data_IF_748601307920
#
_entry.id   IF_748601307920
#
_cell.length_a   1.000
_cell.length_b   1.000
_cell.length_c   1.000
_cell.angle_alpha   90.00
_cell.angle_beta   90.00
_cell.angle_gamma   90.00
#
_symmetry.space_group_name_H-M   'P 1'
#
loop_
_entity.id
_entity.type
_entity.pdbx_description
1 polymer ?
#
# COMPACT_ATOMS: atom_id res chain seq x y z
N UNK A 1 16.74 -1.90 46.84
CA UNK A 1 16.15 -1.44 45.66
C UNK A 1 16.86 -1.13 45.21
N UNK A 2 16.64 -1.83 43.59
CA UNK A 2 17.75 -1.62 42.11
C UNK A 2 17.47 -0.38 41.92
N UNK A 3 18.30 0.62 41.97
CA UNK A 3 18.26 1.94 41.16
C UNK A 3 18.15 1.30 39.31
N UNK A 4 17.33 1.88 38.81
CA UNK A 4 17.20 2.26 37.48
C UNK A 4 18.69 2.30 36.61
N UNK A 5 19.34 2.77 36.76
CA UNK A 5 20.88 3.43 36.61
C UNK A 5 22.17 1.91 36.45
N UNK A 6 21.55 0.92 37.69
CA UNK A 6 22.31 -0.04 37.71
C UNK A 6 21.76 -1.50 37.80
N UNK A 7 20.34 -1.31 37.02
CA UNK A 7 19.75 -2.71 37.16
C UNK A 7 19.88 -3.63 35.67
N UNK A 8 20.69 -3.03 34.71
CA UNK A 8 21.39 -3.75 33.48
C UNK A 8 22.86 -4.16 34.01
N UNK A 9 23.09 -3.78 35.06
CA UNK A 9 24.49 -4.99 35.14
C UNK A 9 24.56 -6.54 36.04
N UNK A 10 23.26 -6.22 36.75
CA UNK A 10 22.49 -7.70 37.27
C UNK A 10 21.63 -8.52 36.66
N UNK A 11 21.12 -8.10 35.44
CA UNK A 11 20.48 -8.99 34.54
C UNK A 11 21.30 -10.27 34.31
N UNK A 12 20.68 -11.07 34.71
CA UNK A 12 20.50 -13.02 34.21
C UNK A 12 19.70 -13.79 33.37
N UNK A 13 20.43 -14.25 32.12
CA UNK A 13 19.73 -14.99 31.74
C UNK A 13 18.93 -16.09 32.29
N UNK A 14 17.68 -16.55 31.70
CA UNK A 14 16.84 -17.53 32.65
C UNK A 14 16.21 -18.71 32.04
N UNK A 15 16.75 -20.03 31.93
CA UNK A 15 16.13 -20.77 31.11
C UNK A 15 14.42 -20.87 31.21
N UNK A 16 13.41 -21.19 29.94
CA UNK A 16 12.20 -20.87 29.83
C UNK A 16 11.44 -22.15 30.59
N UNK A 17 12.19 -22.53 31.32
CA UNK A 17 11.35 -23.59 32.10
C UNK A 17 11.32 -22.76 34.14
N UNK A 18 12.36 -22.33 34.14
CA UNK A 18 12.11 -21.55 35.19
C UNK A 18 11.05 -20.60 34.70
N UNK A 19 11.22 -19.65 33.75
CA UNK A 19 10.49 -18.50 33.56
C UNK A 19 8.62 -18.98 33.73
N UNK A 20 8.70 -20.34 33.42
CA UNK A 20 7.50 -20.80 33.52
C UNK A 20 7.31 -21.44 34.92
N UNK A 21 8.22 -22.04 35.87
CA UNK A 21 7.89 -22.19 37.44
C UNK A 21 7.70 -21.20 38.20
N UNK A 22 8.10 -19.78 37.55
CA UNK A 22 7.71 -18.52 38.31
C UNK A 22 6.29 -18.03 38.53
N UNK A 23 5.75 -17.57 36.88
CA UNK A 23 5.05 -17.21 36.74
C UNK A 23 3.30 -18.10 36.50
N UNK A 24 3.80 -19.66 37.11
CA UNK A 24 2.91 -20.15 37.16
C UNK A 24 2.72 -21.08 38.66
N UNK A 25 3.41 -19.93 39.59
CA UNK A 25 3.30 -19.91 40.99
C UNK A 25 1.75 -19.46 41.84
N UNK A 26 1.67 -20.05 42.72
CA UNK A 26 0.55 -19.47 43.48
C UNK A 26 0.82 -17.92 43.96
N UNK A 27 2.03 -17.40 44.27
CA UNK A 27 2.42 -16.10 44.32
C UNK A 27 2.71 -15.54 42.75
N UNK A 28 2.43 -15.80 41.83
CA UNK A 28 3.39 -15.00 40.91
C UNK A 28 3.45 -14.14 41.16
N UNK A 29 4.71 -13.14 40.45
CA UNK A 29 4.78 -11.67 40.41
C UNK A 29 4.03 -10.96 39.30
N UNK A 30 3.99 -9.62 39.83
CA UNK A 30 2.72 -9.14 38.89
C UNK A 30 3.29 -7.79 38.19
N UNK A 31 3.38 -7.52 37.12
CA UNK A 31 3.77 -5.85 36.67
C UNK A 31 3.73 -5.57 37.15
N UNK A 32 4.48 -4.36 38.14
CA UNK A 32 4.87 -3.06 38.58
C UNK A 32 5.23 -2.24 38.04
N UNK A 33 6.37 -2.25 36.68
CA UNK A 33 6.53 -1.08 35.67
C UNK A 33 6.38 -1.40 34.11
N UNK A 34 5.77 -0.89 33.53
CA UNK A 34 5.65 -0.75 32.48
C UNK A 34 5.80 0.54 31.26
N UNK A 35 7.15 -0.10 30.68
CA UNK A 35 7.78 0.98 29.51
C UNK A 35 7.55 0.80 28.12
N UNK A 36 7.49 1.88 27.53
CA UNK A 36 7.54 1.37 25.66
C UNK A 36 8.30 2.23 25.52
N UNK A 37 9.42 1.92 24.36
CA UNK A 37 10.43 2.65 23.38
C UNK A 37 10.48 2.35 22.40
N UNK A 38 10.55 3.87 21.34
CA UNK A 38 10.77 3.75 20.19
C UNK A 38 11.87 3.87 19.49
N UNK A 39 12.17 4.60 19.37
CA UNK A 39 14.01 5.00 18.62
C UNK A 39 14.80 5.55 19.54
N UNK A 40 14.77 5.54 20.78
CA UNK A 40 15.37 6.17 22.15
C UNK A 40 17.00 4.83 21.83
N UNK A 41 16.47 3.64 21.52
CA UNK A 41 17.33 2.60 20.99
C UNK A 41 17.65 2.01 19.77
N UNK A 42 17.71 2.24 18.84
CA UNK A 42 17.42 1.24 17.34
C UNK A 42 16.73 0.16 17.74
N UNK A 43 16.21 -0.34 17.48
CA UNK A 43 15.39 -1.87 17.34
C UNK A 43 16.40 -2.48 17.18
N UNK A 44 16.93 -2.52 15.87
CA UNK A 44 18.19 -3.88 15.68
C UNK A 44 19.46 -3.73 16.42
N UNK A 45 19.43 -2.38 17.03
CA UNK A 45 20.94 -2.75 17.95
C UNK A 45 20.40 -3.28 19.71
N UNK A 46 19.48 -3.19 19.72
CA UNK A 46 18.69 -3.39 21.14
C UNK A 46 18.67 -5.16 20.81
N UNK A 47 17.64 -5.56 19.93
CA UNK A 47 18.01 -7.04 19.52
C UNK A 47 19.41 -7.53 19.83
N UNK A 48 20.25 -7.06 19.00
CA UNK A 48 21.70 -7.59 18.98
C UNK A 48 22.75 -7.58 19.91
N UNK A 49 22.12 -6.52 20.62
CA UNK A 49 22.41 -6.68 22.00
C UNK A 49 22.43 -7.53 22.52
N UNK A 50 21.05 -7.62 23.31
CA UNK A 50 20.82 -8.87 23.85
C UNK A 50 20.63 -10.08 23.79
N UNK A 51 20.99 -9.93 22.38
CA UNK A 51 21.45 -11.70 21.62
C UNK A 51 22.94 -11.77 22.17
N UNK A 52 23.78 -10.67 22.22
CA UNK A 52 25.28 -10.48 22.13
C UNK A 52 25.64 -11.14 23.28
N UNK A 53 24.70 -10.46 24.50
CA UNK A 53 25.36 -10.26 25.88
C UNK A 53 23.91 -12.05 26.28
N UNK A 54 22.88 -12.24 26.03
CA UNK A 54 22.08 -12.87 26.69
C UNK A 54 21.92 -14.59 25.63
N UNK A 55 21.89 -14.25 24.95
CA UNK A 55 22.11 -15.73 23.34
C UNK A 55 20.60 -15.35 22.95
N UNK A 56 19.86 -16.55 22.60
CA UNK A 56 18.90 -16.61 21.89
C UNK A 56 17.10 -15.79 22.73
N UNK A 57 16.58 -15.26 22.01
CA UNK A 57 14.98 -14.95 22.88
C UNK A 57 15.06 -16.08 23.20
N UNK A 58 14.69 -16.07 24.99
CA UNK A 58 14.43 -17.01 26.37
C UNK A 58 12.64 -16.89 26.19
N UNK A 59 12.50 -15.79 26.65
CA UNK A 59 10.96 -15.58 26.84
C UNK A 59 9.59 -15.85 26.51
N UNK A 60 8.75 -16.01 27.08
CA UNK A 60 7.61 -17.11 26.32
C UNK A 60 6.78 -16.96 25.59
N UNK A 61 6.34 -15.47 24.76
CA UNK A 61 6.01 -15.16 24.20
C UNK A 61 6.95 -15.42 22.42
N UNK A 62 7.96 -15.12 22.54
CA UNK A 62 9.02 -15.81 21.57
C UNK A 62 8.96 -17.66 21.36
N UNK A 63 8.75 -18.05 22.23
CA UNK A 63 8.06 -19.54 22.07
C UNK A 63 6.93 -20.20 21.12
N UNK A 64 5.72 -19.33 21.68
CA UNK A 64 4.37 -19.21 21.64
C UNK A 64 4.26 -18.71 19.80
N UNK A 65 5.11 -17.65 19.22
CA UNK A 65 4.77 -16.73 17.74
C UNK A 65 4.69 -18.30 16.71
N UNK A 66 4.51 -17.85 16.12
CA UNK A 66 3.68 -18.39 14.51
C UNK A 66 5.47 -17.96 13.74
N UNK A 67 5.94 -19.51 12.99
CA UNK A 67 6.80 -18.90 11.73
C UNK A 67 6.62 -17.89 11.28
N UNK A 68 6.22 -16.70 11.43
CA UNK A 68 5.94 -15.93 10.28
C UNK A 68 6.00 -14.33 10.91
N UNK A 69 6.14 -13.27 9.93
CA UNK A 69 5.94 -12.11 10.73
C UNK A 69 4.61 -11.79 11.29
N UNK A 70 3.50 -12.18 11.03
CA UNK A 70 2.29 -11.75 11.73
C UNK A 70 1.81 -12.34 13.52
N UNK A 71 2.95 -11.79 14.18
CA UNK A 71 2.88 -11.40 15.44
C UNK A 71 2.58 -10.53 16.02
N UNK A 72 1.51 -10.52 17.91
CA UNK A 72 2.21 -8.79 18.11
C UNK A 72 3.38 -9.36 18.56
N UNK A 73 4.21 -10.02 18.80
CA UNK A 73 5.68 -9.84 19.95
C UNK A 73 6.54 -10.75 18.63
N UNK A 74 7.17 -9.88 18.25
CA UNK A 74 8.53 -10.54 17.30
C UNK A 74 9.94 -11.68 17.94
N UNK A 75 10.17 -11.12 19.23
CA UNK A 75 10.88 -11.47 20.06
C UNK A 75 10.45 -10.74 21.30
N UNK A 76 10.95 -11.80 22.35
CA UNK A 76 11.09 -11.40 23.95
C UNK A 76 11.84 -11.97 24.41
N UNK A 77 12.57 -10.95 25.63
CA UNK A 77 13.47 -12.01 26.46
C UNK A 77 13.33 -11.31 27.74
N UNK A 78 12.97 -12.64 28.71
CA UNK A 78 12.75 -12.61 29.92
C UNK A 78 13.95 -13.34 30.66
N UNK A 79 14.29 -11.93 31.93
CA UNK A 79 15.68 -11.73 32.42
C UNK A 79 15.15 -11.77 34.36
N UNK A 80 16.29 -12.40 34.70
CA UNK A 80 16.17 -12.01 36.37
C UNK A 80 17.08 -10.92 36.82
N UNK A 81 16.49 -9.93 37.45
CA UNK A 81 16.80 -8.92 38.01
C UNK A 81 16.86 -8.70 39.21
N UNK A 82 17.61 -7.79 40.33
CA UNK A 82 17.29 -7.49 41.57
C UNK A 82 15.46 -7.21 41.99
N UNK A 83 14.78 -7.09 42.52
CA UNK A 83 13.47 -6.92 42.48
C UNK A 83 12.57 -8.13 41.52
N UNK A 84 12.92 -8.58 40.68
CA UNK A 84 12.20 -9.81 40.07
C UNK A 84 12.39 -10.47 38.63
N UNK A 85 11.66 -9.77 37.75
CA UNK A 85 11.73 -10.16 36.13
C UNK A 85 11.64 -8.84 35.35
N UNK A 86 12.60 -8.72 34.59
CA UNK A 86 12.54 -7.99 33.43
C UNK A 86 12.42 -8.79 31.89
N UNK A 87 11.28 -8.42 31.18
CA UNK A 87 10.77 -9.18 30.07
C UNK A 87 10.47 -7.73 29.08
N UNK A 88 11.84 -7.77 28.06
CA UNK A 88 11.46 -6.74 26.93
C UNK A 88 11.05 -7.61 26.00
N UNK A 89 10.14 -6.86 25.32
CA UNK A 89 9.56 -7.19 24.05
C UNK A 89 9.39 -6.57 23.00
N UNK A 90 9.86 -6.88 21.62
CA UNK A 90 10.14 -6.07 20.14
C UNK A 90 8.45 -6.47 19.56
N UNK A 91 7.91 -5.30 18.81
CA UNK A 91 6.60 -5.65 18.60
C UNK A 91 7.10 -4.63 16.97
N UNK A 92 5.65 -4.37 16.38
CA UNK A 92 6.20 -3.37 15.00
C UNK A 92 6.91 -1.93 15.01
N UNK A 93 5.73 -1.20 16.18
CA UNK A 93 6.57 -0.14 16.10
C UNK A 93 7.27 0.17 17.49
N UNK A 94 6.63 -0.69 18.42
CA UNK A 94 7.42 -0.16 19.48
C UNK A 94 8.59 -1.44 20.48
N UNK A 95 9.14 -1.15 21.25
CA UNK A 95 9.84 -2.25 22.27
C UNK A 95 8.70 -1.96 23.93
N UNK A 96 8.42 -2.93 24.60
CA UNK A 96 7.47 -2.45 25.66
C UNK A 96 8.76 -3.28 26.88
N UNK A 97 8.98 -3.06 28.05
CA UNK A 97 9.60 -3.09 29.04
C UNK A 97 8.82 -3.36 29.96
N UNK A 98 8.82 -4.74 30.80
CA UNK A 98 7.74 -4.77 31.95
C UNK A 98 8.93 -5.14 32.93
N UNK A 99 8.90 -4.68 34.06
CA UNK A 99 9.14 -4.67 35.53
C UNK A 99 8.42 -5.81 36.11
N UNK A 100 8.59 -6.86 36.59
CA UNK A 100 7.46 -7.94 36.99
C UNK A 100 7.84 -8.69 38.25
N UNK A 101 7.41 -7.54 39.17
CA UNK A 101 8.01 -7.84 40.95
C UNK A 101 7.88 -6.59 41.55
N UNK A 102 9.02 -7.03 43.06
CA UNK A 102 9.06 -6.10 43.94
C UNK A 102 9.87 -4.48 43.43
N UNK A 103 9.13 -3.87 42.22
CA UNK A 103 10.16 -2.64 41.80
C UNK A 103 9.23 -1.30 42.75
N UNK A 104 10.32 -0.09 42.82
CA UNK A 104 9.42 1.01 43.85
C UNK A 104 9.10 1.80 41.78
N UNK A 105 7.81 2.27 41.54
CA UNK A 105 7.52 3.19 40.74
C UNK A 105 7.93 4.20 40.71
N UNK A 106 8.17 5.02 42.28
CA UNK A 106 7.75 6.52 42.22
C UNK A 106 9.36 6.64 42.26
N UNK A 107 11.01 5.73 42.57
CA UNK A 107 12.32 5.66 42.37
C UNK A 107 12.90 5.38 41.14
N UNK A 108 11.60 4.77 40.02
CA UNK A 108 12.16 4.34 38.79
C UNK A 108 11.96 5.27 37.70
N UNK A 109 13.44 5.35 36.83
CA UNK A 109 13.17 6.76 35.46
C UNK A 109 14.15 5.84 34.03
N UNK A 110 12.74 6.16 33.62
CA UNK A 110 13.07 5.14 32.02
C UNK A 110 14.40 5.63 31.05
N UNK A 111 14.46 7.26 31.25
CA UNK A 111 15.66 7.94 31.01
C UNK A 111 16.81 7.06 31.33
N UNK A 112 17.18 7.00 32.70
CA UNK A 112 18.52 6.63 33.66
C UNK A 112 18.26 4.94 33.03
N UNK A 113 17.51 4.17 32.78
CA UNK A 113 17.46 3.05 32.36
C UNK A 113 17.83 2.89 30.71
N UNK A 114 17.51 3.54 29.71
CA UNK A 114 17.90 3.65 28.60
C UNK A 114 19.61 4.46 28.64
N UNK A 115 19.76 5.16 29.26
CA UNK A 115 21.12 5.31 29.50
C UNK A 115 21.74 4.03 30.22
N UNK A 116 22.10 3.78 30.83
CA UNK A 116 22.26 2.01 31.02
C UNK A 116 22.40 1.09 30.06
N UNK A 117 21.47 0.88 29.66
CA UNK A 117 21.58 0.34 28.67
C UNK A 117 22.83 0.73 27.16
N UNK A 118 22.56 1.92 26.86
CA UNK A 118 23.31 2.46 25.87
C UNK A 118 24.83 2.81 26.21
N UNK A 119 24.95 2.66 27.60
CA UNK A 119 26.97 2.69 28.42
C UNK A 119 26.85 1.61 28.14
N UNK A 120 26.16 0.08 28.44
CA UNK A 120 27.17 -1.68 28.01
C UNK A 120 26.77 -1.91 27.01
N UNK A 121 25.69 -1.25 26.04
CA UNK A 121 26.01 -1.85 24.72
C UNK A 121 27.01 -1.74 24.31
N UNK A 122 27.92 -0.64 24.77
CA UNK A 122 29.67 0.09 24.00
C UNK A 122 30.27 -1.49 24.25
N UNK A 123 30.19 -2.29 25.40
CA UNK A 123 31.19 -3.19 26.08
C UNK A 123 30.99 -4.87 24.53
N UNK A 124 29.74 -4.78 23.98
CA UNK A 124 29.16 -5.92 23.62
C UNK A 124 29.33 -5.62 21.71
N UNK A 125 30.02 -4.55 21.21
CA UNK A 125 29.97 -4.29 19.65
C UNK A 125 30.87 -5.43 18.73
N UNK A 126 31.66 -5.84 19.33
CA UNK A 126 32.47 -7.44 18.37
C UNK A 126 31.31 -8.01 18.46
N UNK A 127 30.26 -7.95 19.33
CA UNK A 127 29.74 -9.25 19.04
C UNK A 127 28.19 -8.96 18.44
N UNK A 128 27.90 -8.39 18.55
CA UNK A 128 26.51 -7.02 17.94
C UNK A 128 26.77 -7.25 16.43
N UNK A 129 28.00 -7.24 16.41
CA UNK A 129 28.23 -6.67 15.01
C UNK A 129 27.97 -8.32 13.95
N UNK A 130 28.45 -9.24 14.79
CA UNK A 130 28.23 -10.82 14.32
C UNK A 130 27.10 -11.38 14.08
N UNK A 131 26.13 -10.81 15.12
CA UNK A 131 24.57 -10.93 15.51
C UNK A 131 23.87 -10.12 14.14
N UNK A 132 24.22 -8.80 13.81
CA UNK A 132 23.92 -8.22 12.70
C UNK A 132 24.20 -8.81 11.15
N UNK A 133 25.33 -9.56 11.05
CA UNK A 133 25.94 -10.08 9.91
C UNK A 133 24.67 -11.30 9.73
N UNK A 134 24.14 -12.08 10.99
CA UNK A 134 23.31 -12.98 10.65
C UNK A 134 22.00 -12.89 10.50
N UNK A 135 21.82 -11.70 10.26
CA UNK A 135 20.45 -11.08 9.91
C UNK A 135 20.22 -11.01 8.34
N UNK A 136 18.43 -11.61 8.35
CA UNK A 136 18.15 -11.13 6.80
C UNK A 136 17.98 -9.50 6.51
N UNK A 137 18.72 -8.70 5.35
CA UNK A 137 18.34 -7.47 5.15
C UNK A 137 16.79 -7.07 4.09
N UNK A 138 15.99 -6.80 4.82
CA UNK A 138 14.76 -6.54 3.83
C UNK A 138 14.76 -5.21 3.54
N UNK A 139 13.94 -4.48 2.70
CA UNK A 139 13.52 -3.25 2.18
C UNK A 139 12.41 -3.20 2.08
N UNK A 140 11.02 -2.43 2.99
CA UNK A 140 9.81 -2.32 2.81
C UNK A 140 9.93 -1.05 1.18
N UNK A 141 8.47 -1.38 0.45
CA UNK A 141 8.40 -0.17 -0.28
C UNK A 141 6.75 -0.78 -0.31
N UNK A 142 6.46 0.49 -0.98
CA UNK A 142 4.91 0.53 -1.55
C UNK A 142 4.43 0.21 -2.99
N UNK A 143 3.33 -1.11 -3.16
CA UNK A 143 3.02 -1.60 -4.16
C UNK A 143 2.66 -0.41 -5.12
N UNK A 144 3.17 -0.21 -6.33
CA UNK A 144 2.72 1.30 -7.03
C UNK A 144 1.71 0.72 -7.96
N UNK A 145 1.45 -0.69 -8.05
CA UNK A 145 -0.08 -1.45 -8.83
C UNK A 145 -1.15 -1.25 -7.76
N UNK A 146 -1.13 -1.71 -6.39
CA UNK A 146 -1.90 -1.54 -5.56
C UNK A 146 -2.87 -0.58 -5.50
N UNK A 147 -1.43 0.44 -4.92
CA UNK A 147 -1.83 2.04 -4.80
C UNK A 147 -2.78 2.69 -5.82
N UNK A 148 -2.27 1.98 -7.36
CA UNK A 148 -3.52 3.03 -8.85
C UNK A 148 -4.48 2.00 -8.38
N UNK A 149 -4.57 0.66 -8.49
CA UNK A 149 -5.86 -0.10 -8.81
C UNK A 149 -6.84 0.22 -7.44
N UNK A 150 -6.28 0.15 -6.04
CA UNK A 150 -7.29 0.98 -4.85
C UNK A 150 -7.61 2.53 -5.25
N UNK A 151 -7.40 3.36 -5.87
CA UNK A 151 -7.30 4.89 -5.77
C UNK A 151 -8.73 4.49 -7.05
N UNK A 152 -8.28 3.75 -8.01
CA UNK A 152 -9.13 4.05 -9.12
C UNK A 152 -10.24 3.24 -8.73
N UNK A 153 -10.55 2.12 -8.15
CA UNK A 153 -11.88 1.12 -7.32
C UNK A 153 -12.41 2.63 -6.37
N UNK A 154 -12.24 3.32 -5.49
CA UNK A 154 -12.22 4.56 -4.62
C UNK A 154 -13.26 5.72 -5.55
N UNK A 155 -12.29 6.02 -6.65
CA UNK A 155 -12.73 7.02 -7.31
C UNK A 155 -14.12 6.14 -8.49
N UNK A 156 -13.98 4.83 -8.48
CA UNK A 156 -15.23 4.59 -9.38
C UNK A 156 -16.34 4.38 -8.26
N UNK A 157 -16.16 4.14 -7.44
CA UNK A 157 -16.95 4.23 -6.16
C UNK A 157 -18.08 5.40 -6.10
N UNK A 158 -17.08 6.48 -6.08
CA UNK A 158 -17.43 8.02 -5.99
C UNK A 158 -18.13 8.35 -7.13
N UNK A 159 -17.51 8.08 -8.03
CA UNK A 159 -18.61 8.17 -9.34
C UNK A 159 -19.87 7.86 -9.55
N UNK A 160 -20.14 6.54 -9.22
CA UNK A 160 -21.31 5.64 -8.90
C UNK A 160 -21.96 6.43 -7.83
N UNK A 161 -21.48 7.14 -6.25
CA UNK A 161 -22.45 8.11 -5.48
C UNK A 161 -23.11 8.93 -6.24
N UNK A 162 -22.25 9.59 -7.15
CA UNK A 162 -22.72 10.66 -7.42
C UNK A 162 -24.19 10.69 -8.70
N UNK A 163 -24.77 9.32 -8.89
CA UNK A 163 -26.13 8.84 -9.16
C UNK A 163 -26.42 9.88 -10.78
N UNK A 164 -25.41 10.09 -11.63
CA UNK A 164 -25.72 11.13 -12.62
C UNK A 164 -26.46 10.36 -13.16
N UNK A 165 -26.98 9.11 -13.82
CA UNK A 165 -27.73 8.53 -14.65
C UNK A 165 -29.46 8.98 -13.92
N UNK A 166 -29.92 9.28 -12.70
CA UNK A 166 -30.81 9.68 -12.19
C UNK A 166 -31.15 10.92 -12.60
N UNK A 167 -30.44 12.16 -12.78
CA UNK A 167 -30.69 13.60 -13.38
C UNK A 167 -31.22 13.44 -14.64
N UNK A 168 -32.30 14.66 -14.56
CA UNK A 168 -33.18 14.63 -15.56
C UNK A 168 -32.97 15.88 -15.90
N UNK A 169 -33.29 15.97 -17.09
CA UNK A 169 -33.61 17.82 -17.52
C UNK A 169 -33.87 18.66 -16.85
N UNK A 170 -33.65 19.70 -16.53
CA UNK A 170 -34.33 20.73 -15.91
C UNK A 170 -35.02 21.39 -17.03
N UNK A 171 -36.65 21.80 -16.75
CA UNK A 171 -37.48 22.98 -17.70
C UNK A 171 -36.17 23.98 -17.87
N UNK A 172 -36.69 24.69 -18.94
CA UNK A 172 -36.26 25.90 -19.42
C UNK A 172 -36.86 26.91 -17.89
N UNK A 173 -35.60 27.31 -17.30
CA UNK A 173 -36.34 28.42 -16.01
C UNK A 173 -36.96 29.37 -16.12
N UNK A 174 -36.47 29.89 -17.69
CA UNK A 174 -36.92 30.95 -17.99
C UNK A 174 -38.87 31.04 -18.63
N UNK A 175 -39.38 29.85 -18.80
CA UNK A 175 -40.60 29.30 -18.88
C UNK A 175 -41.20 29.02 -17.62
N UNK A 176 -40.96 28.78 -16.12
CA UNK A 176 -41.87 29.00 -15.31
C UNK A 176 -41.95 29.93 -14.91
N UNK A 177 -43.37 30.46 -14.85
CA UNK A 177 -43.86 31.43 -14.17
C UNK A 177 -44.40 31.34 -12.71
N UNK A 178 -44.47 30.50 -12.19
CA UNK A 178 -44.17 30.57 -10.63
C UNK A 178 -43.10 30.40 -9.98
N UNK A 179 -42.84 31.64 -8.80
CA UNK A 179 -41.80 31.57 -8.16
C UNK A 179 -41.37 30.58 -7.72
N UNK A 180 -41.56 29.70 -6.99
CA UNK A 180 -41.89 28.52 -5.92
C UNK A 180 -40.64 26.99 -7.02
N UNK A 181 -41.82 27.10 -7.92
CA UNK A 181 -41.00 26.03 -9.16
C UNK A 181 -39.66 26.94 -9.86
N UNK A 182 -39.83 27.80 -10.12
CA UNK A 182 -38.78 28.54 -10.50
C UNK A 182 -37.49 28.03 -9.37
N UNK A 183 -37.98 28.65 -8.18
CA UNK A 183 -36.13 28.49 -6.82
C UNK A 183 -36.20 26.87 -6.97
N UNK A 184 -36.97 26.13 -6.90
CA UNK A 184 -36.74 24.59 -7.14
C UNK A 184 -35.74 24.39 -8.22
N UNK A 185 -36.34 24.88 -9.86
CA UNK A 185 -35.52 24.39 -10.98
C UNK A 185 -33.97 24.89 -10.89
N UNK A 186 -34.04 26.05 -9.92
CA UNK A 186 -32.50 26.58 -10.39
C UNK A 186 -32.03 25.85 -9.13
N UNK A 187 -32.48 25.08 -8.19
CA UNK A 187 -31.35 24.65 -6.87
C UNK A 187 -31.25 22.99 -8.11
N UNK A 188 -32.07 22.29 -8.22
CA UNK A 188 -31.95 21.52 -9.35
C UNK A 188 -31.24 21.25 -10.28
N UNK A 189 -30.64 22.63 -11.26
CA UNK A 189 -29.61 23.01 -12.09
C UNK A 189 -28.40 23.28 -11.05
N UNK A 190 -28.30 23.63 -10.26
CA UNK A 190 -26.73 24.18 -9.88
C UNK A 190 -26.03 22.55 -8.65
N UNK A 191 -27.37 21.81 -8.38
CA UNK A 191 -27.36 20.30 -7.55
C UNK A 191 -26.47 19.61 -8.98
N UNK A 192 -27.14 19.78 -10.15
CA UNK A 192 -27.02 18.73 -11.20
C UNK A 192 -25.48 18.93 -11.72
N UNK A 193 -25.02 20.50 -11.74
CA UNK A 193 -24.29 21.16 -11.99
C UNK A 193 -23.39 20.77 -11.10
N UNK A 194 -23.16 20.74 -10.02
CA UNK A 194 -22.08 20.52 -8.98
C UNK A 194 -21.81 18.84 -9.07
N UNK A 195 -22.65 18.10 -9.52
CA UNK A 195 -22.40 16.57 -9.83
C UNK A 195 -21.64 16.13 -11.12
N UNK A 196 -22.25 16.94 -11.69
CA UNK A 196 -21.37 16.58 -13.45
C UNK A 196 -20.18 17.62 -13.29
N UNK A 197 -19.63 18.48 -12.69
CA UNK A 197 -18.15 19.03 -12.53
C UNK A 197 -17.76 17.67 -11.38
N UNK A 198 -18.13 17.45 -11.22
CA UNK A 198 -17.25 16.61 -10.03
C UNK A 198 -17.26 14.96 -10.74
N UNK A 199 -17.91 14.81 -11.05
CA UNK A 199 -18.01 13.19 -12.15
C UNK A 199 -17.21 13.65 -13.29
N UNK A 200 -16.96 14.51 -13.96
CA UNK A 200 -15.77 14.69 -14.86
C UNK A 200 -14.54 15.19 -14.22
N UNK A 201 -14.37 15.73 -13.31
CA UNK A 201 -13.09 15.83 -12.72
C UNK A 201 -12.67 14.00 -12.24
N UNK A 202 -13.51 13.47 -11.60
CA UNK A 202 -13.03 11.95 -11.33
C UNK A 202 -12.91 11.05 -12.70
N UNK A 203 -13.78 10.84 -13.37
CA UNK A 203 -13.88 10.34 -14.77
C UNK A 203 -12.64 10.23 -15.37
N UNK A 204 -11.82 12.50 -15.59
CA UNK A 204 -10.68 12.88 -16.00
C UNK A 204 -9.41 11.68 -14.90
N UNK A 205 -9.34 11.97 -13.76
CA UNK A 205 -8.70 10.92 -12.92
C UNK A 205 -8.38 9.20 -13.14
N UNK A 206 -9.68 9.19 -13.61
CA UNK A 206 -9.69 7.52 -13.45
C UNK A 206 -9.18 7.33 -15.05
N UNK A 207 -9.62 7.93 -15.76
CA UNK A 207 -8.94 7.82 -17.36
C UNK A 207 -7.29 7.92 -17.31
N UNK A 208 -7.13 8.80 -16.77
CA UNK A 208 -5.56 9.26 -16.59
C UNK A 208 -4.44 8.04 -16.04
N UNK A 209 -5.13 7.55 -14.98
CA UNK A 209 -4.26 6.32 -14.34
C UNK A 209 -4.41 5.49 -14.68
N UNK A 210 -5.47 4.64 -15.80
CA UNK A 210 -5.81 3.40 -15.92
C UNK A 210 -4.34 2.23 -16.88
N UNK A 211 -3.88 3.57 -17.93
CA UNK A 211 -2.34 2.96 -18.48
C UNK A 211 -1.14 2.84 -17.58
N UNK A 212 -1.07 4.07 -16.15
CA UNK A 212 -0.14 3.44 -15.34
C UNK A 212 -0.67 2.53 -14.52
N UNK A 213 -2.10 1.90 -14.31
CA UNK A 213 -2.29 1.09 -13.62
C UNK A 213 -1.82 -1.02 -14.24
N UNK A 214 -1.75 -0.70 -15.55
CA UNK A 214 -1.47 -1.77 -16.54
C UNK A 214 -0.14 -1.90 -16.01
N UNK A 215 0.63 -0.31 -16.71
CA UNK A 215 2.31 -0.44 -16.76
C UNK A 215 2.84 -1.23 -15.48
N UNK A 216 1.99 -0.32 -14.10
CA UNK A 216 2.45 -0.80 -12.82
C UNK A 216 2.40 -2.05 -12.67
N UNK A 217 1.58 -2.85 -13.48
CA UNK A 217 1.32 -4.57 -13.13
C UNK A 217 2.42 -5.26 -14.05
N UNK A 218 2.79 -4.56 -15.25
CA UNK A 218 3.42 -5.49 -15.96
C UNK A 218 4.94 -4.94 -15.23
N UNK A 219 5.09 -3.81 -14.74
CA UNK A 219 6.87 -3.64 -13.96
C UNK A 219 6.50 -4.36 -12.97
N UNK A 220 5.42 -4.61 -12.13
CA UNK A 220 5.82 -5.64 -10.89
C UNK A 220 6.09 -7.12 -11.56
N UNK A 221 5.20 -7.32 -12.56
CA UNK A 221 5.69 -8.60 -12.58
C UNK A 221 7.12 -8.81 -13.10
N UNK A 222 7.59 -7.99 -13.99
CA UNK A 222 9.05 -8.37 -13.97
C UNK A 222 9.92 -7.99 -13.18
N UNK A 223 9.47 -7.26 -12.23
CA UNK A 223 10.24 -6.88 -10.95
C UNK A 223 10.18 -8.15 -10.18
N UNK A 224 9.42 -9.04 -9.80
CA UNK A 224 8.79 -10.26 -8.92
C UNK A 224 9.51 -11.14 -9.77
N UNK A 225 9.06 -11.31 -11.13
CA UNK A 225 9.43 -12.76 -12.07
C UNK A 225 10.78 -12.98 -12.81
N UNK A 226 11.65 -11.51 -12.47
CA UNK A 226 13.11 -11.04 -13.33
C UNK A 226 13.56 -12.60 -13.35
N UNK A 227 14.47 -13.23 -14.22
CA UNK A 227 15.51 -14.25 -14.02
C UNK A 227 16.48 -13.63 -13.46
N UNK A 228 17.02 -14.89 -12.34
CA UNK A 228 18.17 -14.67 -11.45
C UNK A 228 19.20 -13.33 -12.26
N UNK A 229 19.71 -14.20 -13.40
CA UNK A 229 20.67 -13.85 -13.84
C UNK A 229 20.47 -12.70 -14.37
N UNK A 230 19.53 -11.92 -14.80
CA UNK A 230 19.12 -10.67 -15.57
C UNK A 230 19.15 -9.56 -14.00
N UNK A 231 18.60 -10.14 -12.85
CA UNK A 231 18.05 -9.50 -11.73
C UNK A 231 19.47 -9.08 -11.23
N UNK A 232 20.34 -9.85 -11.38
CA UNK A 232 21.72 -9.63 -10.33
C UNK A 232 22.25 -8.54 -11.25
N UNK A 233 22.55 -8.33 -12.02
CA UNK A 233 23.06 -7.57 -13.66
C UNK A 233 22.37 -6.01 -13.30
N UNK A 234 22.87 -4.89 -12.90
CA UNK A 234 22.19 -4.07 -12.42
C UNK A 234 21.93 -2.90 -13.98
N UNK A 235 23.11 -3.47 -15.43
CA UNK A 235 22.66 -2.66 -16.09
C UNK A 235 21.74 -3.25 -16.98
N UNK A 236 21.92 -5.15 -16.96
CA UNK A 236 20.87 -5.77 -17.56
C UNK A 236 18.93 -5.01 -17.08
N UNK A 237 19.29 -5.05 -16.15
CA UNK A 237 17.69 -4.53 -15.17
C UNK A 237 17.05 -3.88 -15.53
N UNK A 238 18.16 -2.46 -15.42
CA UNK A 238 18.07 -0.69 -15.86
C UNK A 238 17.48 -1.17 -17.35
N UNK A 239 18.06 -1.64 -18.46
CA UNK A 239 17.64 -1.95 -20.06
C UNK A 239 16.26 -2.30 -19.60
N UNK A 240 15.84 -3.67 -19.06
CA UNK A 240 14.54 -3.81 -19.37
C UNK A 240 13.50 -2.91 -18.87
N UNK A 241 13.62 -2.15 -17.55
CA UNK A 241 12.50 -1.05 -17.78
C UNK A 241 12.35 -0.29 -18.41
N UNK A 242 13.73 0.11 -19.10
CA UNK A 242 13.75 0.96 -20.17
C UNK A 242 12.48 0.59 -21.30
N UNK A 243 12.56 -0.64 -21.66
CA UNK A 243 12.01 -0.82 -23.10
C UNK A 243 10.46 -0.27 -23.41
N UNK A 244 10.26 0.03 -24.35
CA UNK A 244 9.10 -0.17 -24.94
C UNK A 244 7.96 -1.05 -24.34
N UNK A 245 7.10 0.13 -23.95
CA UNK A 245 5.85 -0.75 -23.27
C UNK A 245 5.39 -2.57 -23.70
N UNK A 246 5.05 -2.40 -25.21
CA UNK A 246 4.98 -2.88 -26.14
C UNK A 246 6.25 -4.44 -25.88
N UNK A 247 6.91 -4.06 -26.15
CA UNK A 247 8.48 -5.36 -25.87
C UNK A 247 8.64 -5.49 -24.38
N UNK A 248 8.29 -4.82 -23.38
CA UNK A 248 8.90 -5.54 -22.20
C UNK A 248 7.42 -6.56 -22.16
N UNK A 249 6.06 -6.58 -22.56
CA UNK A 249 4.70 -7.28 -22.95
C UNK A 249 5.31 -8.59 -23.36
N UNK A 250 5.79 -8.54 -24.56
CA UNK A 250 6.14 -9.71 -25.36
C UNK A 250 7.66 -10.68 -24.82
N UNK A 251 8.29 -9.78 -23.93
CA UNK A 251 9.39 -10.13 -23.63
C UNK A 251 9.43 -11.18 -22.54
N UNK A 252 8.23 -10.69 -21.56
CA UNK A 252 8.24 -11.12 -19.85
C UNK A 252 7.92 -12.73 -20.06
N UNK A 253 8.01 -13.74 -21.09
CA UNK A 253 7.60 -15.19 -21.26
C UNK A 253 9.46 -15.89 -21.08
N UNK A 254 10.36 -14.50 -21.89
CA UNK A 254 11.74 -15.15 -22.19
C UNK A 254 12.51 -14.41 -20.57
N UNK A 255 12.04 -13.52 -20.35
CA UNK A 255 12.61 -12.95 -19.06
C UNK A 255 12.17 -13.09 -17.76
N UNK A 256 11.53 -13.56 -17.91
CA UNK A 256 10.76 -14.03 -15.87
C UNK A 256 10.74 -15.66 -16.12
N UNK A 257 10.28 -16.24 -14.55
CA UNK A 257 10.23 -17.42 -14.49
C UNK A 257 8.60 -17.54 -14.33
N UNK A 258 8.00 -18.91 -14.56
CA UNK A 258 6.81 -19.36 -14.04
C UNK A 258 5.65 -18.38 -15.00
N UNK A 259 5.92 -18.32 -16.14
CA UNK A 259 5.41 -18.43 -17.64
C UNK A 259 4.89 -20.02 -18.03
N UNK A 260 3.70 -20.80 -18.39
CA UNK A 260 3.51 -21.82 -18.87
C UNK A 260 3.13 -21.66 -20.60
N UNK A 261 2.73 -20.32 -21.14
CA UNK A 261 2.86 -19.74 -22.80
C UNK A 261 3.42 -18.27 -22.61
N UNK A 262 3.70 -18.13 -23.82
CA UNK A 262 4.35 -17.26 -24.57
C UNK A 262 2.98 -15.89 -24.37
N UNK A 263 3.08 -14.83 -24.27
CA UNK A 263 2.15 -13.92 -23.96
C UNK A 263 1.93 -13.57 -25.71
N UNK A 264 1.08 -13.65 -26.52
CA UNK A 264 0.29 -13.11 -27.73
C UNK A 264 -0.25 -11.98 -27.90
N UNK A 265 0.79 -11.15 -28.26
CA UNK A 265 -0.31 -9.69 -27.94
C UNK A 265 -0.67 -9.04 -29.07
N UNK A 266 -1.16 -10.09 -29.86
CA UNK A 266 -2.07 -10.21 -31.01
C UNK A 266 -3.23 -10.32 -30.34
N UNK A 267 -3.66 -10.88 -29.09
CA UNK A 267 -4.80 -11.35 -27.78
C UNK A 267 -5.30 -9.67 -28.17
N UNK A 268 -6.68 -10.07 -28.44
CA UNK A 268 -8.09 -8.96 -28.00
C UNK A 268 -7.43 -7.92 -26.81
N UNK A 269 -7.10 -8.56 -25.84
CA UNK A 269 -7.15 -7.83 -24.49
C UNK A 269 -5.83 -6.78 -24.53
N UNK A 270 -4.38 -7.46 -25.24
CA UNK A 270 -3.69 -6.40 -25.18
C UNK A 270 -3.77 -5.49 -26.61
N UNK A 271 -5.08 -5.73 -27.81
CA UNK A 271 -5.48 -4.32 -28.88
C UNK A 271 -6.32 -3.40 -28.15
N UNK A 272 -6.70 -3.76 -27.04
CA UNK A 272 -7.87 -3.52 -26.45
C UNK A 272 -7.24 -2.33 -25.59
N UNK A 273 -6.72 -2.67 -24.62
CA UNK A 273 -5.14 -1.77 -23.95
C UNK A 273 -4.63 -1.16 -24.74
N UNK A 274 -4.19 -1.64 -25.68
CA UNK A 274 -2.95 -0.70 -26.49
C UNK A 274 -3.87 0.59 -27.30
N UNK A 275 -5.65 0.40 -27.65
CA UNK A 275 -5.94 1.43 -28.00
C UNK A 275 -6.31 2.62 -26.57
N UNK A 276 -6.87 1.90 -25.81
CA UNK A 276 -6.79 3.01 -24.72
C UNK A 276 -6.03 3.67 -24.11
N UNK A 277 -4.24 3.19 -24.30
CA UNK A 277 -3.46 3.55 -24.29
C UNK A 277 -3.31 5.17 -25.31
N UNK A 278 -3.50 5.27 -26.59
CA UNK A 278 -3.24 5.88 -27.15
C UNK A 278 -4.63 6.78 -27.56
N UNK A 279 -5.48 6.62 -26.51
CA UNK A 279 -7.14 7.55 -26.39
C UNK A 279 -6.80 8.22 -25.71
N UNK A 280 -5.91 7.59 -24.29
CA UNK A 280 -5.30 9.15 -22.71
C UNK A 280 -4.48 9.61 -23.52
N UNK A 281 -3.63 9.33 -24.72
CA UNK A 281 -2.69 10.42 -25.23
C UNK A 281 -3.25 11.59 -25.71
N UNK A 282 -4.47 11.32 -26.31
CA UNK A 282 -5.32 12.07 -27.36
C UNK A 282 -6.25 13.31 -26.33
N UNK A 283 -6.73 12.43 -24.93
CA UNK A 283 -7.17 12.85 -24.30
C UNK A 283 -5.87 13.96 -23.14
N UNK A 284 -4.90 13.87 -22.89
CA UNK A 284 -3.90 14.45 -22.36
C UNK A 284 -3.64 15.65 -22.74
N UNK A 285 -2.72 15.41 -23.73
CA UNK A 285 -2.09 16.06 -24.79
C UNK A 285 -2.98 17.01 -25.55
N UNK A 286 -4.61 17.22 -25.18
CA UNK A 286 -5.12 18.32 -25.18
C UNK A 286 -5.87 18.21 -26.88
N UNK A 287 -5.62 17.64 -27.57
CA UNK A 287 -5.83 17.55 -29.34
C UNK A 287 -6.96 17.75 -29.64
N UNK A 288 -6.85 19.24 -30.29
CA UNK A 288 -8.13 19.52 -30.70
C UNK A 288 -8.68 19.02 -32.04
N UNK A 289 -9.29 17.96 -31.77
CA UNK A 289 -10.12 16.77 -32.87
C UNK A 289 -11.52 17.33 -33.14
N UNK A 290 -11.66 18.67 -34.32
CA UNK A 290 -13.21 19.42 -34.19
C UNK A 290 -14.31 18.28 -34.26
N UNK A 291 -13.98 16.91 -35.41
CA UNK A 291 -14.98 15.49 -35.49
C UNK A 291 -15.63 15.07 -34.38
N UNK A 292 -14.30 15.05 -33.10
CA UNK A 292 -15.18 14.62 -31.84
C UNK A 292 -15.75 15.26 -30.75
N UNK A 293 -15.45 16.91 -31.14
CA UNK A 293 -15.41 18.04 -30.24
C UNK A 293 -16.71 18.80 -30.69
N UNK A 294 -17.70 18.29 -31.91
CA UNK A 294 -17.90 19.41 -32.62
C UNK A 294 -19.59 18.91 -31.57
N UNK A 295 -20.17 20.01 -31.27
CA UNK A 295 -21.49 19.67 -30.52
C UNK A 295 -23.08 20.57 -31.54
N UNK A 296 -22.42 21.12 -31.70
CA UNK A 296 -23.73 22.23 -32.81
C UNK A 296 -22.99 23.06 -33.78
N UNK A 297 -23.89 22.76 -35.00
CA UNK A 297 -23.76 23.53 -36.36
C UNK A 297 -24.53 24.83 -36.54
N UNK A 298 -23.92 25.78 -36.68
CA UNK A 298 -24.31 26.81 -37.43
C UNK A 298 -23.87 27.27 -38.73
N UNK A 299 -25.07 27.93 -39.14
CA UNK A 299 -24.93 28.91 -40.20
C UNK A 299 -24.74 30.14 -40.14
N UNK A 300 -24.39 31.22 -40.97
CA UNK A 300 -24.34 33.10 -40.83
C UNK A 300 -24.80 33.22 -41.72
N UNK A 301 -26.04 34.57 -41.79
CA UNK A 301 -26.13 35.81 -42.38
C UNK A 301 -25.46 36.59 -41.93
N UNK A 302 -24.14 36.99 -43.01
CA UNK A 302 -23.28 37.96 -42.43
C UNK A 302 -22.79 37.73 -40.96
N UNK A 303 -23.18 38.42 -40.23
CA UNK A 303 -22.58 38.41 -38.71
C UNK A 303 -23.74 37.93 -37.90
N UNK A 304 -25.05 37.24 -38.54
CA UNK A 304 -26.11 36.92 -37.57
C UNK A 304 -25.90 35.42 -37.78
N UNK A 305 -25.77 34.72 -36.29
CA UNK A 305 -25.70 33.29 -36.55
C UNK A 305 -27.14 32.61 -36.74
N UNK A 306 -27.34 31.28 -37.39
CA UNK A 306 -28.54 30.89 -37.70
C UNK A 306 -27.95 29.46 -37.40
N UNK A 307 -28.51 29.04 -35.92
CA UNK A 307 -28.63 27.43 -36.06
C UNK A 307 -29.12 26.57 -36.42
N UNK A 308 -28.78 25.56 -37.02
CA UNK A 308 -29.26 24.03 -37.18
C UNK A 308 -30.41 23.90 -36.98
N UNK A 309 -30.08 23.52 -35.53
CA UNK A 309 -30.99 23.25 -34.21
C UNK A 309 -31.05 23.87 -33.47
N UNK A 310 -31.89 24.49 -32.10
CA UNK A 310 -32.01 24.75 -31.20
C UNK A 310 -31.39 23.94 -30.04
N UNK A 311 -30.64 23.58 -29.45
CA UNK A 311 -30.51 22.58 -28.29
C UNK A 311 -30.78 23.13 -26.68
N UNK A 312 -31.20 22.49 -25.60
CA UNK A 312 -31.53 23.15 -24.21
C UNK A 312 -30.39 23.55 -23.84
N UNK A 313 -30.49 24.19 -22.46
CA UNK A 313 -29.56 24.28 -21.78
C UNK A 313 -28.78 23.59 -21.38
N UNK A 314 -29.48 22.36 -20.70
CA UNK A 314 -29.06 21.40 -20.65
C UNK A 314 -28.11 20.33 -21.09
N UNK A 315 -27.99 20.00 -22.33
CA UNK A 315 -27.87 19.28 -23.53
C UNK A 315 -26.40 20.07 -23.80
N UNK A 316 -26.21 21.20 -23.86
CA UNK A 316 -24.86 22.60 -24.03
C UNK A 316 -24.40 22.54 -22.68
N UNK A 317 -24.80 22.29 -21.44
CA UNK A 317 -24.17 22.38 -19.86
C UNK A 317 -23.41 20.91 -19.76
N UNK A 318 -23.99 19.89 -19.89
CA UNK A 318 -24.05 18.89 -19.09
C UNK A 318 -24.13 17.99 -20.36
N UNK A 319 -24.23 17.35 -21.13
CA UNK A 319 -24.52 16.16 -22.23
C UNK A 319 -23.30 16.15 -22.77
N UNK A 320 -22.81 17.36 -23.56
CA UNK A 320 -21.76 17.76 -24.43
C UNK A 320 -20.22 17.18 -23.52
N UNK A 321 -20.30 17.83 -22.26
CA UNK A 321 -19.51 17.41 -21.46
C UNK A 321 -19.09 15.48 -21.06
N UNK A 322 -20.28 15.36 -20.71
CA UNK A 322 -20.57 13.60 -20.68
C UNK A 322 -20.13 13.15 -21.58
N UNK A 323 -20.36 13.02 -22.89
CA UNK A 323 -19.80 12.29 -24.33
C UNK A 323 -18.39 12.89 -24.21
N UNK A 324 -17.99 13.89 -24.44
CA UNK A 324 -16.69 14.35 -24.53
C UNK A 324 -15.60 14.04 -23.19
N UNK A 325 -16.12 13.90 -21.97
CA UNK A 325 -15.20 12.96 -21.42
C UNK A 325 -15.27 11.42 -21.52
N UNK A 326 -16.51 11.13 -22.08
CA UNK A 326 -16.28 9.69 -21.92
C UNK A 326 -17.20 8.90 -20.17
N UNK A 327 -18.21 9.87 -20.05
CA UNK A 327 -18.53 9.50 -18.61
C UNK A 327 -19.28 7.76 -18.69
N UNK A 328 -19.78 7.80 -19.91
CA UNK A 328 -20.45 6.38 -19.82
C UNK A 328 -19.27 5.09 -20.23
N UNK A 329 -18.16 5.58 -20.67
CA UNK A 329 -17.15 4.54 -20.98
C UNK A 329 -16.13 3.62 -19.88
N UNK A 330 -16.31 4.62 -19.04
CA UNK A 330 -15.02 4.89 -18.28
C UNK A 330 -15.11 3.24 -17.52
N UNK A 331 -16.60 2.68 -17.35
CA UNK A 331 -16.52 1.57 -16.70
C UNK A 331 -15.88 0.11 -17.27
N UNK A 332 -16.35 0.24 -18.86
CA UNK A 332 -16.00 -0.19 -19.55
C UNK A 332 -14.17 -0.25 -19.86
N UNK A 333 -13.90 0.79 -20.03
CA UNK A 333 -12.38 1.48 -20.12
C UNK A 333 -11.71 0.34 -18.51
N UNK A 334 -12.32 0.50 -17.70
CA UNK A 334 -11.77 0.27 -16.14
C UNK A 334 -11.19 -1.81 -16.72
N UNK A 335 -12.40 -2.24 -17.37
CA UNK A 335 -12.65 -3.64 -17.24
C UNK A 335 -11.59 -4.43 -18.28
N UNK A 336 -11.11 -3.27 -19.33
CA UNK A 336 -10.25 -3.40 -20.89
C UNK A 336 -8.83 -3.76 -20.10
N UNK A 337 -8.49 -3.08 -18.37
CA UNK A 337 -7.29 -3.02 -17.72
C UNK A 337 -7.24 -4.13 -17.26
N UNK A 338 -8.52 -4.73 -16.82
CA UNK A 338 -8.54 -5.88 -15.83
C UNK A 338 -8.51 -6.68 -16.60
N UNK A 339 -9.08 -7.48 -17.80
CA UNK A 339 -9.02 -8.26 -18.84
C UNK A 339 -7.90 -8.47 -19.49
N UNK A 340 -6.95 -6.93 -19.48
CA UNK A 340 -5.78 -7.14 -20.12
C UNK A 340 -4.66 -7.92 -18.48
N UNK A 341 -4.73 -7.19 -17.45
CA UNK A 341 -4.42 -7.82 -16.11
C UNK A 341 -4.52 -9.71 -16.25
N UNK A 342 -5.68 -9.93 -16.17
CA UNK A 342 -6.08 -11.51 -16.29
C UNK A 342 -5.72 -12.29 -17.11
N UNK A 343 -5.67 -11.58 -18.92
CA UNK A 343 -4.70 -12.56 -19.71
C UNK A 343 -3.43 -12.28 -19.38
N UNK A 344 -2.97 -11.67 -18.96
CA UNK A 344 -1.54 -11.65 -18.69
C UNK A 344 -1.47 -13.11 -17.28
N UNK A 345 -1.81 -12.98 -16.61
CA UNK A 345 -2.00 -13.92 -14.96
C UNK A 345 -2.49 -15.40 -16.01
N UNK A 346 -3.21 -15.56 -16.86
CA UNK A 346 -3.77 -16.66 -17.24
C UNK A 346 -2.24 -17.75 -18.22
N UNK A 347 -1.32 -16.47 -18.50
CA UNK A 347 -0.19 -17.15 -19.03
C UNK A 347 0.74 -17.64 -17.98
N UNK A 348 0.61 -17.28 -16.93
CA UNK A 348 1.36 -17.75 -15.49
C UNK A 348 1.04 -18.96 -15.76
N UNK A 349 2.37 -20.52 -14.72
CA UNK A 349 1.70 -21.44 -14.02
C UNK A 349 0.87 -21.18 -12.93
N UNK A 350 -0.15 -21.79 -12.30
CA UNK A 350 -1.34 -21.88 -11.41
C UNK A 350 -0.14 -21.17 -9.92
N UNK A 351 0.75 -22.14 -9.59
CA UNK A 351 1.77 -21.87 -8.34
C UNK A 351 2.07 -20.26 -8.37
N UNK A 352 2.25 -19.90 -9.46
CA UNK A 352 3.07 -18.49 -9.85
C UNK A 352 2.04 -17.32 -9.91
N UNK A 353 1.28 -17.58 -10.62
CA UNK A 353 -0.58 -17.08 -10.59
C UNK A 353 -0.54 -16.93 -9.35
N UNK A 354 -1.09 -17.66 -8.24
CA UNK A 354 -1.17 -17.68 -6.82
C UNK A 354 -0.61 -16.64 -6.05
N UNK A 355 0.50 -16.67 -6.57
CA UNK A 355 1.66 -15.55 -5.69
C UNK A 355 1.76 -14.42 -6.16
N UNK A 356 1.55 -13.96 -7.47
CA UNK A 356 1.03 -12.83 -8.12
C UNK A 356 -0.06 -12.08 -7.83
N UNK A 357 -1.28 -12.91 -7.44
CA UNK A 357 -2.34 -12.72 -7.13
C UNK A 357 -2.70 -12.01 -5.62
N UNK A 358 -1.66 -13.13 -5.10
CA UNK A 358 -1.48 -12.62 -3.80
C UNK A 358 -0.53 -11.24 -3.22
N UNK A 359 0.32 -10.85 -3.96
CA UNK A 359 1.32 -9.99 -4.23
C UNK A 359 0.46 -8.56 -4.43
N UNK A 360 -0.26 -8.68 -5.58
CA UNK A 360 -0.79 -7.04 -6.12
C UNK A 360 -2.10 -6.97 -5.08
N UNK A 361 -2.67 -7.70 -4.38
CA UNK A 361 -3.41 -7.53 -3.37
C UNK A 361 -3.00 -7.19 -1.63
N UNK A 362 -1.84 -6.99 -2.08
CA UNK A 362 -1.19 -6.02 -0.61
C UNK A 362 -0.26 -4.96 -0.90
N UNK A 363 -0.63 -4.06 -0.24
CA UNK A 363 -0.44 -2.85 -0.01
C UNK A 363 1.30 -1.98 -0.23
N UNK A 364 2.14 -3.74 0.61
CA UNK A 364 3.06 -3.36 1.01
C UNK A 364 4.17 -4.40 0.56
N UNK A 365 5.43 -4.35 -0.04
CA UNK A 365 6.06 -5.71 -0.23
C UNK A 365 7.42 -5.52 0.33
N UNK A 366 7.93 -6.85 0.63
CA UNK A 366 9.65 -6.62 0.89
C UNK A 366 10.56 -7.12 -0.09
N UNK A 367 11.91 -6.36 -0.36
CA UNK A 367 12.85 -6.40 -1.29
C UNK A 367 13.94 -6.76 -0.20
N UNK A 368 14.33 -8.55 -0.16
CA UNK A 368 15.15 -9.20 0.32
C UNK A 368 16.54 -8.56 -0.36
N UNK A 369 17.31 -7.58 0.02
CA UNK A 369 18.44 -6.94 -0.46
C UNK A 369 20.11 -8.07 -0.98
N UNK A 370 20.15 -9.23 -0.29
CA UNK A 370 21.36 -9.70 -0.85
C UNK A 370 20.60 -10.49 -2.01
N UNK A 371 19.53 -11.05 -2.02
CA UNK A 371 18.70 -12.03 -3.16
C UNK A 371 17.75 -11.25 -4.47
N UNK A 372 17.45 -9.64 -4.25
CA UNK A 372 16.79 -9.19 -4.75
C UNK A 372 15.39 -9.99 -4.82
N UNK A 373 15.13 -11.04 -3.89
CA UNK A 373 13.64 -11.52 -3.84
C UNK A 373 12.41 -10.48 -3.39
N UNK A 374 11.42 -10.79 -3.85
CA UNK A 374 10.45 -9.68 -3.16
C UNK A 374 9.49 -10.31 -2.32
N UNK A 375 9.24 -10.61 -1.61
CA UNK A 375 8.26 -11.08 -0.31
C UNK A 375 7.13 -9.76 -0.04
N UNK A 376 6.08 -10.35 0.56
CA UNK A 376 5.12 -10.13 1.62
C UNK A 376 5.75 -9.94 3.18
N UNK A 377 5.90 -9.02 3.50
CA UNK A 377 6.93 -9.14 5.45
C UNK A 377 5.70 -8.98 6.39
N UNK A 378 4.61 -7.88 6.14
CA UNK A 378 3.65 -7.93 7.08
C UNK A 378 1.82 -8.18 6.57
N UNK A 379 1.37 -8.73 8.23
CA UNK A 379 -0.15 -8.27 7.27
C UNK A 379 -0.93 -7.58 7.56
N UNK A 380 -1.90 -7.00 6.55
CA UNK A 380 -2.32 -5.67 6.39
C UNK A 380 -3.30 -5.19 7.76
N UNK A 381 -3.22 -5.68 8.47
CA UNK A 381 -4.09 -5.42 9.97
C UNK A 381 -2.97 -5.22 11.02
N UNK A 382 -3.72 -3.65 11.30
CA UNK A 382 -2.82 -3.12 12.47
C UNK A 382 -3.42 -3.72 14.28
N UNK A 383 -2.97 -4.13 14.31
CA UNK A 383 -2.72 -4.70 15.98
C UNK A 383 -1.93 -4.36 16.59
N UNK A 384 -1.77 -2.63 17.17
CA UNK A 384 -0.94 -2.37 18.38
C UNK A 384 -1.53 -2.74 19.47
N UNK A 385 -0.62 -3.40 20.32
CA UNK A 385 -1.18 -3.70 21.95
C UNK A 385 -0.21 -2.91 23.22
N UNK A 386 -1.10 -1.28 23.34
CA UNK A 386 -0.17 -1.35 24.55
C UNK A 386 -1.15 -1.62 25.43
N UNK A 387 -0.48 -2.84 26.40
CA UNK A 387 -1.18 -3.30 27.16
C UNK A 387 -1.18 -2.62 28.11
N UNK A 388 -2.44 -2.02 29.14
CA UNK A 388 -2.84 -0.91 30.11
C UNK A 388 -2.19 -1.38 31.35
#
# INVERSE_FOLDING_TARGET
MADSDSLINDLEHLPPKEIVEILSSEKRPTVSISISMENEIRPVDLFCYLFARFGAPNGLLSFLRGDHSDNLVHWNWTLRCPGGLMDIQGANYHTNIYLIGDFDVDDFHKEALIGSIKRDLKNYGALMARCRKSLEHWVEFVNPYHRVHQTVNVLLDELKSLRIGELSEVPRILSITDPAQRQIAITQWNDAGRRFHQAFGICFGIRSMLPIMGEAFVNLLLYVLMRREQRMDDRLRAYRFREPFDIRVKGLSQNCHGFATSIDYSHPACGKYHSLVNERNNLLHGNVAIDKLQFNELFFWGKVPIFREYQSMWHRAFETQRTTVGLDEVEQEVAVVTDFVDYILSCLTDPVRAKIEFAISKKQLGLHKTEHRVGVLFSDHMIDSSIM
#
